data_IF_214026593080
#
_entry.id   IF_214026593080
#
_cell.length_a   1.000
_cell.length_b   1.000
_cell.length_c   1.000
_cell.angle_alpha   90.00
_cell.angle_beta   90.00
_cell.angle_gamma   90.00
#
_symmetry.space_group_name_H-M   'P 1'
#
loop_
_entity.id
_entity.type
_entity.pdbx_description
1 polymer ?
#
# COMPACT_ATOMS: atom_id res chain seq x y z
N UNK A 1 -35.62 27.21 48.15
CA UNK A 1 -34.28 26.05 48.08
C UNK A 1 -33.84 25.84 47.02
N UNK A 2 -33.12 25.80 45.94
CA UNK A 2 -32.31 25.16 45.30
C UNK A 2 -30.92 25.91 45.35
N UNK A 3 -29.82 24.74 45.63
CA UNK A 3 -28.55 24.96 45.33
C UNK A 3 -27.91 24.17 44.05
N UNK A 4 -27.67 24.72 42.63
CA UNK A 4 -27.47 24.73 42.05
C UNK A 4 -25.93 24.08 42.07
N UNK A 5 -25.46 22.84 41.88
CA UNK A 5 -24.17 22.63 42.49
C UNK A 5 -22.90 22.49 41.44
N UNK A 6 -22.06 23.59 41.54
CA UNK A 6 -21.06 24.00 39.97
C UNK A 6 -20.61 22.43 40.57
N UNK A 7 -19.90 21.76 39.00
CA UNK A 7 -18.89 21.00 38.98
C UNK A 7 -17.67 21.56 38.88
N UNK A 8 -16.68 21.58 39.60
CA UNK A 8 -14.97 22.07 39.41
C UNK A 8 -14.78 20.69 38.19
N UNK A 9 -14.05 21.69 37.26
CA UNK A 9 -13.46 21.03 36.11
C UNK A 9 -11.54 21.24 36.86
N UNK A 10 -11.92 19.42 36.90
CA UNK A 10 -10.04 19.36 37.09
C UNK A 10 -9.70 19.06 36.36
N UNK A 11 -8.53 19.48 35.71
CA UNK A 11 -7.39 19.50 34.30
C UNK A 11 -6.76 18.18 34.68
N UNK A 12 -7.30 17.22 33.13
CA UNK A 12 -6.43 16.42 33.21
C UNK A 12 -5.15 16.86 32.28
N UNK A 13 -4.21 17.79 32.79
CA UNK A 13 -3.00 18.36 32.42
C UNK A 13 -2.34 16.95 33.12
N UNK A 14 -1.86 15.95 32.29
CA UNK A 14 -0.15 15.37 32.86
C UNK A 14 0.60 14.39 31.81
N UNK A 15 -0.31 13.18 30.82
CA UNK A 15 0.24 12.62 29.93
C UNK A 15 0.16 13.20 28.50
N UNK A 16 -1.07 13.60 28.19
CA UNK A 16 -1.09 14.06 26.63
C UNK A 16 0.25 15.30 26.11
N UNK A 17 0.62 15.60 26.94
CA UNK A 17 1.53 16.97 26.57
C UNK A 17 3.00 16.13 26.45
N UNK A 18 3.47 15.11 26.90
CA UNK A 18 4.34 14.69 27.34
C UNK A 18 4.69 13.89 25.85
N UNK A 19 4.03 13.38 25.09
CA UNK A 19 3.52 12.94 23.64
C UNK A 19 3.81 13.67 22.28
N UNK A 20 3.17 14.65 23.11
CA UNK A 20 2.21 15.77 22.00
C UNK A 20 3.59 16.80 21.60
N UNK A 21 4.49 17.06 23.17
CA UNK A 21 5.41 17.67 22.75
C UNK A 21 7.09 16.93 21.91
N UNK A 22 6.81 15.81 21.85
CA UNK A 22 7.70 15.21 20.63
C UNK A 22 7.43 14.68 19.74
N UNK A 23 6.51 15.15 19.53
CA UNK A 23 5.66 14.96 17.51
C UNK A 23 5.55 16.07 17.36
N UNK A 24 5.79 17.39 17.88
CA UNK A 24 5.52 18.69 17.48
C UNK A 24 6.21 18.65 16.14
N UNK A 25 6.33 18.89 14.74
CA UNK A 25 6.55 19.09 13.98
C UNK A 25 8.18 19.87 14.21
N UNK A 26 9.06 19.14 14.32
CA UNK A 26 10.54 19.66 14.41
C UNK A 26 10.62 21.46 13.78
N UNK A 27 11.38 22.35 14.29
CA UNK A 27 11.83 23.53 13.74
C UNK A 27 12.93 22.82 12.17
N UNK A 28 13.08 21.61 12.41
CA UNK A 28 13.75 21.41 10.85
C UNK A 28 12.83 21.43 9.83
N UNK A 29 11.59 21.34 9.93
CA UNK A 29 10.37 21.76 8.45
C UNK A 29 10.59 23.33 7.96
N UNK A 30 11.41 24.36 8.94
CA UNK A 30 11.86 25.64 8.11
C UNK A 30 12.64 25.38 7.51
N UNK A 31 13.48 24.28 6.18
CA UNK A 31 14.68 24.38 5.86
C UNK A 31 14.72 23.90 4.65
N UNK A 32 13.56 23.66 3.95
CA UNK A 32 13.22 23.59 2.48
C UNK A 32 14.01 24.07 1.60
N UNK A 33 15.02 24.73 1.56
CA UNK A 33 15.50 25.54 -0.03
C UNK A 33 16.10 24.67 -0.91
N UNK A 34 15.58 25.85 -2.01
CA UNK A 34 15.97 25.28 -3.34
C UNK A 34 17.10 24.57 -3.28
N UNK A 35 17.34 23.20 -3.95
CA UNK A 35 18.36 22.93 -4.06
C UNK A 35 19.67 23.63 -5.14
N UNK A 36 20.96 23.06 -4.79
CA UNK A 36 21.54 24.40 -5.39
C UNK A 36 22.49 23.89 -6.63
N UNK A 37 22.35 22.37 -6.54
CA UNK A 37 22.74 21.11 -7.63
C UNK A 37 21.61 20.92 -8.81
N UNK A 38 22.07 20.22 -9.95
CA UNK A 38 21.60 19.60 -10.97
C UNK A 38 21.38 18.58 -10.71
N UNK A 39 20.31 18.05 -11.56
CA UNK A 39 20.03 16.56 -11.87
C UNK A 39 21.51 15.70 -12.48
N UNK A 40 22.27 16.25 -13.43
CA UNK A 40 23.46 15.90 -14.00
C UNK A 40 24.02 15.84 -12.95
N UNK A 41 24.40 16.35 -11.68
CA UNK A 41 25.79 16.53 -11.22
C UNK A 41 25.41 15.10 -10.25
N UNK A 42 24.05 14.94 -10.10
CA UNK A 42 23.24 13.69 -9.25
C UNK A 42 23.79 12.32 -10.01
N UNK A 43 23.66 12.18 -11.32
CA UNK A 43 23.73 11.20 -12.70
C UNK A 43 24.95 11.34 -12.22
N UNK A 44 25.80 12.12 -12.31
CA UNK A 44 27.45 11.66 -12.45
C UNK A 44 27.89 11.19 -11.31
N UNK A 45 27.52 11.04 -10.05
CA UNK A 45 27.66 10.56 -8.84
C UNK A 45 27.66 9.24 -8.90
N UNK A 46 26.76 8.82 -9.28
CA UNK A 46 25.94 7.30 -9.60
C UNK A 46 27.11 6.09 -10.56
N UNK A 47 27.31 5.23 -10.21
CA UNK A 47 28.10 4.26 -10.98
C UNK A 47 27.42 4.22 -12.47
N UNK A 48 28.35 4.17 -13.56
CA UNK A 48 27.42 4.16 -15.09
C UNK A 48 26.76 3.03 -14.93
N UNK A 49 27.00 1.85 -14.34
CA UNK A 49 26.35 0.30 -14.27
C UNK A 49 24.96 0.50 -14.24
N UNK A 50 24.76 1.43 -12.62
CA UNK A 50 23.51 1.33 -12.23
C UNK A 50 22.51 1.52 -13.79
N UNK A 51 22.71 1.95 -14.24
CA UNK A 51 21.60 2.38 -15.25
C UNK A 51 21.35 1.44 -16.69
N UNK A 52 22.51 0.31 -16.16
CA UNK A 52 21.85 -0.99 -17.42
C UNK A 52 21.42 -1.60 -17.32
N UNK A 53 20.11 -1.64 -18.12
CA UNK A 53 18.77 -2.52 -17.69
C UNK A 53 19.19 -4.01 -18.28
N UNK A 54 19.25 -5.11 -17.73
CA UNK A 54 18.86 -6.64 -17.94
C UNK A 54 17.39 -7.21 -17.77
N UNK A 55 16.99 -7.19 -18.86
CA UNK A 55 15.60 -8.03 -18.67
C UNK A 55 15.56 -9.16 -18.28
N UNK A 56 16.60 -10.13 -18.74
CA UNK A 56 16.36 -11.34 -17.27
C UNK A 56 16.67 -10.87 -16.04
N UNK A 57 18.13 -10.28 -16.23
CA UNK A 57 17.30 -9.86 -14.03
C UNK A 57 16.23 -9.05 -13.78
N UNK A 58 15.92 -8.50 -14.33
CA UNK A 58 14.07 -7.72 -13.86
C UNK A 58 12.86 -8.72 -14.11
N UNK A 59 13.01 -9.99 -15.27
CA UNK A 59 12.35 -11.19 -15.13
C UNK A 59 12.54 -12.68 -14.03
N UNK A 60 13.43 -12.34 -13.77
CA UNK A 60 14.10 -13.15 -12.31
C UNK A 60 13.27 -13.05 -11.12
N UNK A 61 13.42 -11.44 -10.90
CA UNK A 61 12.58 -10.77 -9.60
C UNK A 61 11.09 -11.41 -9.64
N UNK A 62 10.30 -11.26 -10.57
CA UNK A 62 8.93 -11.55 -11.16
C UNK A 62 9.17 -13.10 -11.09
N UNK A 63 9.72 -13.28 -11.21
CA UNK A 63 9.73 -15.24 -11.68
C UNK A 63 10.27 -15.98 -9.40
N UNK A 64 10.83 -15.08 -8.84
CA UNK A 64 11.11 -15.12 -7.47
C UNK A 64 9.73 -14.69 -6.88
N UNK A 65 9.28 -13.48 -6.99
CA UNK A 65 7.93 -13.30 -6.52
C UNK A 65 6.61 -14.47 -6.80
N UNK A 66 7.03 -14.89 -8.50
CA UNK A 66 5.90 -15.91 -8.34
C UNK A 66 6.22 -17.35 -7.38
N UNK A 67 7.17 -17.37 -7.71
CA UNK A 67 7.76 -18.75 -6.64
C UNK A 67 7.28 -18.41 -5.28
N UNK A 68 7.58 -17.52 -4.69
CA UNK A 68 7.07 -17.53 -3.84
C UNK A 68 5.75 -17.43 -3.09
N UNK A 69 4.79 -16.69 -4.31
CA UNK A 69 3.37 -16.94 -4.32
C UNK A 69 3.29 -18.66 -4.36
N UNK A 70 3.70 -19.23 -5.33
CA UNK A 70 3.41 -20.81 -5.23
C UNK A 70 3.83 -21.36 -4.16
N UNK A 71 5.14 -21.30 -3.63
CA UNK A 71 5.05 -22.00 -2.40
C UNK A 71 4.23 -21.78 -1.24
N UNK A 72 3.73 -20.44 -0.90
CA UNK A 72 2.67 -20.40 -0.22
C UNK A 72 1.00 -20.60 -0.55
N UNK A 73 1.09 -20.84 -1.48
CA UNK A 73 0.02 -21.20 -2.27
C UNK A 73 0.03 -22.76 -2.02
N UNK A 74 1.46 -23.20 -1.78
CA UNK A 74 1.11 -24.89 -1.69
C UNK A 74 1.41 -24.71 -0.26
N UNK A 75 2.10 -24.19 0.49
CA UNK A 75 1.49 -24.34 2.11
C UNK A 75 0.27 -24.34 2.52
N UNK A 76 -0.29 -23.36 2.14
CA UNK A 76 -1.88 -23.22 2.31
C UNK A 76 -2.54 -24.51 2.31
N UNK A 77 -2.51 -25.01 0.54
CA UNK A 77 -2.96 -26.24 0.78
C UNK A 77 -3.01 -27.12 1.58
N UNK A 78 -1.98 -27.22 2.27
CA UNK A 78 -1.43 -28.14 3.53
C UNK A 78 -1.72 -27.57 5.14
N UNK A 79 -2.25 -26.67 4.85
CA UNK A 79 -2.53 -26.70 6.50
C UNK A 79 -3.52 -26.86 6.92
N UNK A 80 -4.58 -28.02 5.94
CA UNK A 80 -5.34 -28.73 6.76
C UNK A 80 -5.20 -30.44 7.36
N UNK A 81 -4.40 -30.08 6.92
CA UNK A 81 -3.25 -31.56 7.65
C UNK A 81 -2.49 -31.53 8.86
N UNK A 82 -2.28 -30.08 9.52
CA UNK A 82 -1.65 -29.56 10.48
C UNK A 82 -2.51 -29.83 11.38
N UNK A 83 -1.81 -30.11 12.78
CA UNK A 83 -3.03 -29.96 14.40
C UNK A 83 -4.04 -28.80 13.82
N UNK A 84 -4.96 -28.64 14.63
CA UNK A 84 -6.28 -28.03 14.37
C UNK A 84 -6.28 -27.01 15.50
N UNK A 85 -4.85 -26.73 16.44
CA UNK A 85 -4.32 -25.61 17.41
C UNK A 85 -3.33 -24.93 16.32
N UNK A 86 -2.96 -25.58 15.48
CA UNK A 86 -1.76 -24.83 14.95
C UNK A 86 -2.41 -23.93 13.37
N UNK A 87 -3.71 -24.76 12.91
CA UNK A 87 -4.16 -24.11 11.77
C UNK A 87 -4.41 -22.68 11.69
N UNK A 88 -4.90 -22.09 12.64
CA UNK A 88 -5.35 -20.66 12.70
C UNK A 88 -4.20 -19.77 12.32
N UNK A 89 -3.03 -20.34 13.03
CA UNK A 89 -1.54 -19.49 12.72
C UNK A 89 -1.18 -19.44 11.74
N UNK A 90 -0.91 -21.16 10.88
CA UNK A 90 -0.77 -21.15 9.95
C UNK A 90 -1.31 -20.29 8.42
N UNK A 91 -2.95 -20.47 9.02
CA UNK A 91 -3.39 -19.17 7.78
C UNK A 91 -3.31 -17.48 8.51
N UNK A 92 -3.00 -17.11 9.27
CA UNK A 92 -2.37 -15.39 9.19
C UNK A 92 -1.31 -15.81 8.56
N UNK A 93 -0.39 -16.81 9.29
CA UNK A 93 1.05 -16.81 8.34
C UNK A 93 0.98 -16.37 6.99
N UNK A 94 0.49 -17.41 6.39
CA UNK A 94 -0.25 -17.05 4.77
C UNK A 94 -0.53 -15.79 4.48
N UNK A 95 -1.13 -15.21 5.18
CA UNK A 95 -2.22 -14.24 4.93
C UNK A 95 -1.22 -13.23 4.94
N UNK A 96 -0.69 -13.02 5.77
CA UNK A 96 0.83 -11.69 6.21
C UNK A 96 1.53 -11.72 5.11
N UNK A 97 2.32 -13.23 4.67
CA UNK A 97 3.20 -12.82 4.10
C UNK A 97 2.69 -13.06 2.41
N UNK A 98 1.42 -13.78 2.14
CA UNK A 98 1.07 -13.50 1.08
C UNK A 98 1.05 -11.96 0.36
N UNK A 99 0.38 -10.72 1.92
CA UNK A 99 0.20 -9.88 1.37
C UNK A 99 1.57 -9.21 1.02
N UNK A 100 2.94 -9.54 1.66
CA UNK A 100 3.93 -8.97 0.75
C UNK A 100 4.51 -9.05 -0.10
N UNK A 101 4.53 -10.09 -0.36
CA UNK A 101 4.57 -10.35 -1.53
C UNK A 101 3.74 -10.03 -3.07
N UNK A 102 2.46 -9.68 -2.63
CA UNK A 102 1.45 -9.37 -3.44
C UNK A 102 1.86 -7.79 -3.51
N UNK A 103 1.75 -6.79 -2.51
CA UNK A 103 2.37 -5.57 -2.51
C UNK A 103 3.55 -5.68 -3.14
N UNK A 104 5.00 -6.22 -2.74
CA UNK A 104 5.66 -6.26 -3.62
C UNK A 104 6.09 -5.94 -5.23
N UNK A 105 4.59 -7.09 -5.79
CA UNK A 105 4.46 -7.29 -7.40
C UNK A 105 3.58 -6.20 -7.76
N UNK A 106 2.65 -5.18 -6.63
CA UNK A 106 2.30 -4.41 -7.01
C UNK A 106 2.48 -3.27 -7.13
N UNK A 107 4.09 -2.95 -6.51
CA UNK A 107 4.80 -1.84 -6.70
C UNK A 107 5.88 -2.11 -7.86
N UNK A 108 6.12 -3.08 -8.47
CA UNK A 108 6.71 -2.91 -9.64
C UNK A 108 5.99 -2.52 -10.91
N UNK A 109 4.12 -2.63 -10.67
CA UNK A 109 3.55 -2.15 -11.81
C UNK A 109 2.68 -0.75 -11.50
N UNK A 110 3.32 -0.19 -10.15
CA UNK A 110 2.56 1.19 -10.00
C UNK A 110 3.30 1.62 -9.08
N UNK A 111 3.81 3.38 -9.79
CA UNK A 111 4.10 4.45 -8.91
C UNK A 111 2.82 4.98 -8.66
N UNK A 112 2.96 5.89 -7.72
CA UNK A 112 1.53 6.63 -7.08
C UNK A 112 2.15 7.87 -6.58
N UNK A 113 1.68 8.88 -6.92
CA UNK A 113 1.90 10.12 -6.45
C UNK A 113 0.88 10.44 -5.68
N UNK A 114 1.02 11.08 -4.65
CA UNK A 114 0.18 11.00 -3.16
C UNK A 114 0.09 12.90 -3.19
N UNK A 115 -1.00 13.30 -2.83
CA UNK A 115 -1.46 14.58 -2.47
C UNK A 115 -2.01 14.72 -1.39
N UNK A 116 -1.98 15.35 -0.66
CA UNK A 116 -2.55 15.79 1.00
C UNK A 116 -3.67 16.06 0.39
N UNK A 117 -4.64 15.64 1.33
CA UNK A 117 -6.23 16.88 1.73
C UNK A 117 -5.80 17.99 2.25
N UNK A 118 -6.16 19.18 1.39
CA UNK A 118 -5.97 20.48 2.18
C UNK A 118 -7.37 20.66 2.93
N UNK A 119 -6.63 21.60 4.11
CA UNK A 119 -8.15 22.45 5.00
C UNK A 119 -9.38 22.36 4.46
N UNK A 120 -9.81 22.80 3.29
CA UNK A 120 -10.65 23.37 2.62
C UNK A 120 -11.69 21.83 2.61
N UNK A 121 -10.82 21.08 1.95
CA UNK A 121 -11.50 19.66 1.44
C UNK A 121 -11.59 19.06 3.30
N UNK A 122 -10.81 18.81 4.11
CA UNK A 122 -11.53 18.60 4.83
C UNK A 122 -12.80 19.32 6.02
N UNK A 123 -13.15 20.20 5.69
CA UNK A 123 -13.82 20.77 6.37
C UNK A 123 -15.24 20.57 5.81
N UNK A 124 -15.15 20.24 4.00
CA UNK A 124 -15.94 19.95 3.61
C UNK A 124 -16.68 20.82 2.57
N UNK A 125 -16.09 21.70 2.19
CA UNK A 125 -16.00 23.02 1.01
C UNK A 125 -15.97 22.28 -0.08
N UNK A 126 -16.68 21.58 -0.56
CA UNK A 126 -16.15 20.91 -2.12
C UNK A 126 -16.42 21.48 -3.29
N UNK A 127 -14.80 21.59 -3.90
CA UNK A 127 -14.21 22.16 -5.27
C UNK A 127 -14.02 20.67 -5.81
N UNK A 128 -14.66 20.85 -6.89
CA UNK A 128 -14.86 19.94 -8.00
C UNK A 128 -13.35 19.17 -8.64
N UNK A 129 -12.83 18.10 -8.34
CA UNK A 129 -11.67 17.72 -9.08
C UNK A 129 -12.45 16.91 -10.22
N UNK A 130 -12.03 17.49 -11.41
CA UNK A 130 -12.73 17.30 -12.38
C UNK A 130 -11.53 15.79 -13.17
N UNK A 131 -12.45 14.86 -13.40
CA UNK A 131 -11.17 13.06 -13.57
C UNK A 131 -11.67 13.25 -15.04
N UNK A 132 -10.22 13.45 -15.64
CA UNK A 132 -9.99 13.05 -16.86
C UNK A 132 -9.21 11.58 -17.29
N UNK A 133 -10.44 11.28 -18.01
CA UNK A 133 -9.84 9.62 -18.64
C UNK A 133 -10.99 9.49 -19.69
N UNK A 134 -10.88 9.81 -20.88
CA UNK A 134 -11.38 9.68 -22.00
C UNK A 134 -10.65 8.68 -23.05
N UNK A 135 -10.99 7.83 -23.76
CA UNK A 135 -9.88 6.91 -24.79
C UNK A 135 -10.45 5.81 -24.90
N UNK A 136 -11.12 5.80 -26.41
CA UNK A 136 -11.30 4.91 -26.91
C UNK A 136 -10.52 3.35 -27.24
N UNK A 137 -11.54 1.96 -27.67
CA UNK A 137 -11.08 1.44 -27.87
C UNK A 137 -11.82 0.62 -29.33
N UNK A 138 -11.08 0.42 -30.36
CA UNK A 138 -10.41 -1.07 -30.49
C UNK A 138 -9.47 -1.32 -31.23
N UNK A 139 -8.46 -2.42 -30.95
CA UNK A 139 -7.81 -2.78 -31.89
C UNK A 139 -6.75 -3.89 -30.99
N UNK A 140 -7.01 -4.64 -30.26
CA UNK A 140 -6.02 -5.09 -29.02
C UNK A 140 -6.57 -6.34 -28.75
N UNK A 141 -7.71 -6.80 -29.94
CA UNK A 141 -8.39 -8.48 -29.65
C UNK A 141 -7.56 -9.49 -29.42
N UNK A 142 -6.34 -9.31 -30.71
CA UNK A 142 -4.97 -10.55 -30.70
C UNK A 142 -4.15 -10.12 -30.30
N UNK A 143 -3.82 -9.14 -29.44
CA UNK A 143 -2.39 -9.36 -29.06
C UNK A 143 -2.20 -10.10 -27.36
N UNK A 144 -1.17 -10.20 -27.39
CA UNK A 144 -0.36 -11.42 -26.28
C UNK A 144 -1.01 -10.18 -24.82
N UNK A 145 -0.76 -9.13 -24.68
CA UNK A 145 -1.17 -8.28 -23.99
C UNK A 145 -2.43 -8.33 -23.41
N UNK A 146 -3.62 -8.52 -24.21
CA UNK A 146 -4.91 -8.65 -23.96
C UNK A 146 -5.11 -10.18 -23.62
N UNK A 147 -4.36 -10.86 -23.65
CA UNK A 147 -4.93 -12.42 -22.96
C UNK A 147 -4.54 -12.40 -21.53
N UNK A 148 -3.00 -11.19 -21.37
CA UNK A 148 -2.60 -11.19 -20.03
C UNK A 148 -3.89 -10.29 -19.27
N UNK A 149 -4.59 -9.73 -19.59
CA UNK A 149 -5.64 -8.76 -19.81
C UNK A 149 -6.73 -9.36 -19.06
N UNK A 150 -6.98 -10.44 -20.06
CA UNK A 150 -8.60 -10.98 -20.20
C UNK A 150 -8.10 -12.37 -18.80
N UNK A 151 -6.50 -12.73 -18.41
CA UNK A 151 -6.17 -13.50 -17.92
C UNK A 151 -6.11 -12.65 -16.51
N UNK A 152 -6.39 -11.96 -15.98
CA UNK A 152 -6.68 -10.55 -15.24
C UNK A 152 -7.71 -10.43 -15.03
N UNK A 153 -8.52 -10.13 -15.94
CA UNK A 153 -10.21 -9.99 -15.44
C UNK A 153 -10.63 -11.41 -14.96
N UNK A 154 -10.12 -12.34 -15.63
CA UNK A 154 -10.99 -14.20 -15.34
C UNK A 154 -10.30 -13.81 -13.85
N UNK A 155 -8.86 -13.41 -13.68
CA UNK A 155 -8.49 -13.58 -11.79
C UNK A 155 -9.00 -13.33 -10.92
N UNK A 156 -9.44 -11.73 -10.98
CA UNK A 156 -10.11 -10.28 -10.43
C UNK A 156 -11.27 -10.97 -10.45
N UNK A 157 -12.08 -10.87 -11.75
CA UNK A 157 -13.46 -10.85 -11.30
C UNK A 157 -14.17 -11.97 -11.43
N UNK A 158 -13.39 -12.86 -12.78
CA UNK A 158 -14.33 -14.09 -13.24
C UNK A 158 -13.77 -15.51 -12.08
N UNK A 159 -13.13 -15.64 -11.23
CA UNK A 159 -13.27 -16.29 -10.10
C UNK A 159 -13.48 -16.18 -9.02
N UNK A 160 -13.11 -14.95 -8.72
CA UNK A 160 -14.62 -14.33 -7.33
C UNK A 160 -15.81 -14.61 -8.07
N UNK A 161 -16.73 -14.63 -9.00
CA UNK A 161 -17.83 -15.08 -9.87
C UNK A 161 -18.32 -16.07 -9.76
N UNK A 162 -16.79 -16.80 -10.15
CA UNK A 162 -17.56 -18.68 -9.82
C UNK A 162 -17.45 -19.03 -8.58
N UNK A 163 -16.54 -18.24 -7.19
CA UNK A 163 -16.61 -18.91 -6.39
C UNK A 163 -18.10 -18.42 -5.85
N UNK A 164 -18.98 -17.14 -6.20
CA UNK A 164 -19.88 -16.78 -5.74
C UNK A 164 -21.08 -17.30 -6.27
N UNK A 165 -21.36 -18.12 -7.79
CA UNK A 165 -21.81 -18.89 -8.86
C UNK A 165 -21.94 -20.35 -9.18
N UNK A 166 -20.78 -20.77 -9.53
CA UNK A 166 -20.45 -22.08 -10.15
C UNK A 166 -20.43 -21.66 -11.40
N UNK A 167 -20.50 -20.24 -12.07
CA UNK A 167 -20.61 -19.76 -13.59
C UNK A 167 -19.29 -20.65 -14.22
N UNK A 168 -19.47 -21.41 -15.33
CA UNK A 168 -19.21 -21.89 -16.20
C UNK A 168 -18.36 -23.07 -15.36
N UNK A 169 -18.62 -23.82 -14.24
CA UNK A 169 -18.49 -25.38 -13.49
C UNK A 169 -19.69 -26.15 -13.80
N UNK A 170 -19.99 -27.40 -13.35
CA UNK A 170 -20.82 -28.22 -13.23
C UNK A 170 -22.22 -28.15 -13.38
N UNK A 171 -23.02 -28.42 -13.51
CA UNK A 171 -24.34 -28.34 -13.18
C UNK A 171 -24.96 -29.63 -12.09
N UNK A 172 -25.78 -28.95 -11.22
CA UNK A 172 -25.75 -29.40 -10.02
C UNK A 172 -27.73 -29.91 -10.21
N UNK A 173 -28.56 -31.05 -10.53
CA UNK A 173 -30.08 -31.59 -10.18
C UNK A 173 -30.20 -32.20 -8.56
N UNK A 174 -30.97 -31.27 -7.65
CA UNK A 174 -31.33 -31.77 -6.31
C UNK A 174 -32.78 -32.15 -6.46
N UNK A 175 -33.23 -33.09 -6.29
CA UNK A 175 -34.63 -33.26 -5.93
C UNK A 175 -35.75 -32.41 -7.38
N UNK A 176 -35.01 -33.03 -8.60
CA UNK A 176 -35.35 -32.99 -10.21
C UNK A 176 -35.60 -30.73 -9.79
N UNK A 177 -34.75 -30.60 -9.65
CA UNK A 177 -34.35 -29.04 -9.56
C UNK A 177 -33.26 -28.79 -9.91
N UNK A 178 -33.17 -27.68 -10.98
CA UNK A 178 -31.43 -27.41 -11.20
C UNK A 178 -31.40 -26.37 -9.81
N UNK A 179 -29.74 -26.72 -10.02
CA UNK A 179 -29.52 -25.55 -8.76
C UNK A 179 -28.57 -24.99 -9.68
N UNK A 180 -28.59 -23.23 -9.12
CA UNK A 180 -27.70 -22.21 -10.20
C UNK A 180 -27.59 -21.13 -9.08
N UNK A 181 -26.28 -20.22 -9.58
CA UNK A 181 -26.15 -19.32 -9.30
C UNK A 181 -25.80 -19.08 -7.06
N UNK A 182 -25.86 -18.46 -6.43
CA UNK A 182 -25.50 -18.35 -5.21
C UNK A 182 -25.70 -19.96 -4.47
N UNK A 183 -27.19 -20.66 -5.11
CA UNK A 183 -27.32 -21.86 -4.54
C UNK A 183 -25.97 -22.99 -4.85
N UNK A 184 -25.44 -22.68 -5.46
CA UNK A 184 -23.93 -23.62 -5.83
C UNK A 184 -23.18 -22.51 -5.57
N UNK A 185 -23.00 -21.83 -4.98
CA UNK A 185 -21.88 -20.79 -4.15
C UNK A 185 -20.31 -22.00 -2.93
N UNK A 186 -19.23 -21.69 -3.57
CA UNK A 186 -18.40 -21.71 -2.40
C UNK A 186 -18.50 -21.67 -1.04
N UNK A 187 -19.55 -20.46 -1.11
CA UNK A 187 -19.76 -19.63 0.45
C UNK A 187 -21.16 -19.99 1.03
N UNK A 188 -21.89 -21.10 0.42
CA UNK A 188 -23.36 -21.79 0.85
C UNK A 188 -23.06 -23.08 1.55
N UNK A 189 -23.09 -23.30 2.91
CA UNK A 189 -22.78 -24.44 3.23
C UNK A 189 -23.94 -25.53 2.89
N UNK A 190 -24.86 -24.92 2.59
CA UNK A 190 -25.72 -26.34 1.98
C UNK A 190 -25.79 -26.18 0.63
N UNK A 191 -24.94 -26.02 -0.26
CA UNK A 191 -24.38 -26.14 -1.69
C UNK A 191 -24.39 -27.34 -2.01
N UNK A 192 -24.41 -28.13 -2.77
CA UNK A 192 -24.49 -29.11 -3.61
C UNK A 192 -22.81 -29.71 -3.58
N UNK A 193 -21.88 -28.79 -3.91
CA UNK A 193 -20.63 -28.98 -4.09
C UNK A 193 -20.07 -29.20 -2.75
N UNK A 194 -20.53 -29.54 -0.69
CA UNK A 194 -19.92 -29.93 -0.58
C UNK A 194 -20.61 -31.08 0.20
N UNK A 195 -20.12 -31.94 1.44
CA UNK A 195 -20.54 -32.84 2.09
C UNK A 195 -21.02 -32.80 3.47
N UNK A 196 -22.28 -33.21 3.89
CA UNK A 196 -22.92 -32.82 5.13
C UNK A 196 -21.99 -32.38 6.16
N UNK A 197 -20.82 -33.05 6.48
CA UNK A 197 -19.79 -33.09 7.45
C UNK A 197 -19.00 -31.82 7.34
N UNK A 198 -19.32 -31.03 6.00
CA UNK A 198 -18.13 -29.77 5.93
C UNK A 198 -19.06 -28.80 6.26
N UNK A 199 -20.18 -28.93 6.63
CA UNK A 199 -20.86 -27.60 6.90
C UNK A 199 -20.41 -26.88 8.04
N UNK A 200 -20.12 -27.29 9.28
CA UNK A 200 -19.48 -26.04 10.47
C UNK A 200 -17.92 -25.63 9.90
N UNK A 201 -17.50 -26.25 8.52
CA UNK A 201 -15.92 -25.91 8.33
C UNK A 201 -16.05 -24.65 7.40
N UNK A 202 -17.47 -25.00 6.59
CA UNK A 202 -17.90 -23.61 5.35
C UNK A 202 -18.17 -23.12 6.71
N UNK A 203 -18.81 -22.69 7.35
CA UNK A 203 -19.40 -21.75 8.87
C UNK A 203 -18.03 -20.78 9.27
N UNK A 204 -17.53 -21.88 9.86
CA UNK A 204 -16.03 -20.98 10.45
C UNK A 204 -15.89 -20.33 9.09
N UNK A 205 -15.20 -21.37 8.26
CA UNK A 205 -14.25 -20.37 7.12
C UNK A 205 -14.86 -18.77 6.31
N UNK A 206 -16.10 -18.87 6.10
CA UNK A 206 -17.50 -17.55 5.80
C UNK A 206 -17.26 -16.73 7.19
N UNK A 207 -17.47 -16.84 8.31
CA UNK A 207 -17.05 -15.82 9.63
C UNK A 207 -15.50 -15.25 9.31
N UNK A 208 -15.03 -16.39 9.30
CA UNK A 208 -12.94 -16.10 8.99
C UNK A 208 -13.20 -14.79 7.99
N UNK A 209 -12.97 -15.23 6.78
CA UNK A 209 -13.27 -14.40 6.21
C UNK A 209 -14.14 -12.88 5.98
N UNK A 210 -15.12 -13.06 6.66
CA UNK A 210 -15.96 -12.09 7.03
C UNK A 210 -15.52 -10.85 7.47
N UNK A 211 -14.89 -11.72 8.69
CA UNK A 211 -14.11 -10.86 9.80
C UNK A 211 -12.81 -10.27 9.45
N UNK A 212 -12.19 -11.03 8.83
CA UNK A 212 -10.51 -11.12 8.24
C UNK A 212 -10.48 -9.70 7.23
N UNK A 213 -11.74 -9.44 6.03
CA UNK A 213 -12.10 -8.17 4.78
C UNK A 213 -12.57 -7.36 5.97
N UNK A 214 -13.18 -7.76 7.41
CA UNK A 214 -13.45 -6.36 8.27
C UNK A 214 -12.06 -5.59 8.74
N UNK A 215 -11.73 -6.22 9.14
CA UNK A 215 -10.23 -6.24 9.79
C UNK A 215 -9.37 -5.61 8.64
N UNK A 216 -9.56 -6.02 7.71
CA UNK A 216 -8.53 -5.15 6.64
C UNK A 216 -9.46 -4.09 5.91
N UNK A 217 -10.45 -3.53 5.67
CA UNK A 217 -11.44 -2.67 5.23
C UNK A 217 -10.95 -1.68 6.43
N UNK A 218 -11.15 -1.89 7.86
CA UNK A 218 -11.40 -1.13 9.27
C UNK A 218 -9.49 -0.92 9.21
N UNK A 219 -8.90 -1.40 8.80
CA UNK A 219 -6.82 -1.26 8.59
C UNK A 219 -7.04 -0.16 7.72
N UNK A 220 -7.47 -0.30 6.19
CA UNK A 220 -7.53 0.25 5.33
C UNK A 220 -7.70 1.38 6.11
N UNK A 221 -9.45 1.84 6.27
CA UNK A 221 -9.47 2.80 6.30
C UNK A 221 -9.39 3.87 7.23
N UNK A 222 -8.41 3.12 8.66
CA UNK A 222 -7.84 3.72 9.30
C UNK A 222 -6.55 4.04 9.21
N UNK A 223 -6.00 3.22 8.26
CA UNK A 223 -4.09 3.10 8.13
C UNK A 223 -3.86 3.73 6.83
N UNK A 224 -4.96 3.84 5.97
CA UNK A 224 -4.47 4.30 4.48
C UNK A 224 -4.24 2.88 3.48
N UNK A 225 -4.52 2.87 2.55
CA UNK A 225 -3.54 1.77 1.86
C UNK A 225 -1.95 2.09 1.89
N UNK A 226 -1.16 1.16 2.23
CA UNK A 226 -0.18 1.31 2.51
C UNK A 226 0.89 1.82 1.89
N UNK A 227 0.73 3.23 0.87
CA UNK A 227 1.91 3.39 -0.14
C UNK A 227 2.27 5.08 -0.01
N UNK A 228 1.37 5.89 0.64
CA UNK A 228 1.28 7.18 1.29
C UNK A 228 2.66 7.80 2.04
N UNK A 229 3.23 6.51 2.49
CA UNK A 229 4.19 6.67 3.58
C UNK A 229 5.15 7.38 3.05
N UNK A 230 5.91 6.67 2.23
CA UNK A 230 7.21 7.20 1.11
C UNK A 230 7.02 8.80 0.77
N UNK A 231 5.66 9.24 1.13
CA UNK A 231 5.62 11.02 0.90
C UNK A 231 5.02 11.68 1.83
N UNK A 232 4.42 10.76 2.65
CA UNK A 232 4.41 11.10 4.38
C UNK A 232 4.67 11.37 4.95
N UNK A 233 5.66 12.50 5.16
CA UNK A 233 6.08 12.79 7.21
C UNK A 233 6.09 14.26 7.47
N UNK A 234 5.60 14.73 8.58
CA UNK A 234 5.75 15.78 9.10
C UNK A 234 6.99 16.83 8.62
N UNK A 235 8.22 16.04 8.11
CA UNK A 235 9.14 16.78 7.70
C UNK A 235 9.39 16.79 6.04
N UNK A 236 8.20 16.22 5.33
CA UNK A 236 8.07 16.13 4.20
C UNK A 236 7.26 17.67 3.28
N UNK A 237 7.73 18.42 2.73
CA UNK A 237 7.22 19.79 2.50
C UNK A 237 6.49 19.22 1.08
N UNK A 238 5.08 20.10 0.82
CA UNK A 238 4.38 20.26 0.01
C UNK A 238 4.36 21.25 -1.09
N UNK A 239 4.80 21.65 -2.05
CA UNK A 239 5.22 22.56 -2.97
C UNK A 239 3.54 22.89 -3.69
N UNK A 240 3.42 24.31 -3.59
CA UNK A 240 2.28 24.78 -4.85
C UNK A 240 2.81 24.89 -6.33
N UNK A 241 2.14 24.94 -6.97
CA UNK A 241 2.12 24.56 -8.56
C UNK A 241 3.29 25.99 -8.70
N UNK A 242 3.47 27.09 -8.04
CA UNK A 242 4.13 27.86 -8.61
C UNK A 242 6.13 27.63 -8.65
N UNK A 243 5.90 26.83 -7.19
CA UNK A 243 7.38 26.49 -6.34
C UNK A 243 7.48 25.24 -6.74
N UNK A 244 6.81 24.24 -7.65
CA UNK A 244 6.96 23.00 -8.24
C UNK A 244 8.03 23.01 -9.54
N UNK A 245 9.39 21.96 -9.30
CA UNK A 245 9.68 21.61 -10.39
C UNK A 245 10.28 20.13 -10.29
N UNK A 246 10.61 19.32 -11.11
CA UNK A 246 10.81 18.39 -10.89
C UNK A 246 11.86 17.99 -10.02
N UNK A 247 12.95 18.31 -9.79
CA UNK A 247 13.86 18.61 -8.93
C UNK A 247 13.22 18.33 -7.03
N UNK A 248 12.85 19.43 -6.93
CA UNK A 248 12.16 19.82 -5.63
C UNK A 248 10.85 18.64 -5.51
N UNK A 249 10.23 18.57 -6.56
CA UNK A 249 9.35 17.22 -6.01
C UNK A 249 9.69 15.76 -6.00
N UNK A 250 10.75 15.41 -6.60
CA UNK A 250 11.12 14.60 -6.47
C UNK A 250 12.04 14.40 -5.50
N UNK A 251 12.47 14.97 -4.36
CA UNK A 251 13.31 14.94 -2.97
C UNK A 251 12.12 15.50 -2.05
N UNK A 252 10.87 15.18 -2.52
CA UNK A 252 9.92 15.50 -1.91
C UNK A 252 9.40 14.32 -0.73
N UNK A 253 10.19 13.33 -0.91
CA UNK A 253 10.17 11.75 -0.65
C UNK A 253 10.83 11.58 0.74
N UNK A 254 11.20 10.71 1.43
CA UNK A 254 11.30 9.81 2.54
C UNK A 254 11.52 8.48 2.55
N UNK A 255 13.35 8.30 2.62
CA UNK A 255 13.42 6.75 2.46
C UNK A 255 13.38 6.56 3.89
N UNK A 256 12.81 5.24 4.06
CA UNK A 256 12.41 4.11 5.30
C UNK A 256 12.94 3.02 5.30
N UNK A 257 13.63 2.42 6.16
CA UNK A 257 14.52 0.95 6.44
C UNK A 257 13.47 0.18 7.18
N UNK A 258 12.66 -0.90 6.53
CA UNK A 258 11.65 -1.76 7.12
C UNK A 258 12.36 -3.14 7.35
N UNK A 259 13.53 -3.33 7.30
CA UNK A 259 14.08 -4.48 7.73
C UNK A 259 13.98 -5.18 6.76
N UNK A 260 13.72 -6.67 7.07
CA UNK A 260 13.55 -7.12 5.95
C UNK A 260 12.31 -7.36 4.74
N UNK A 261 11.48 -6.74 5.15
CA UNK A 261 10.40 -6.20 4.35
C UNK A 261 10.99 -4.85 3.36
N UNK A 262 12.54 -4.65 3.41
CA UNK A 262 12.64 -4.17 2.05
C UNK A 262 12.53 -5.15 1.18
N UNK A 263 13.49 -6.43 1.03
CA UNK A 263 13.41 -7.37 0.61
C UNK A 263 12.08 -8.12 -0.46
N UNK A 264 11.22 -8.00 0.18
CA UNK A 264 9.20 -8.24 -0.10
C UNK A 264 8.93 -6.97 -1.20
N UNK A 265 9.61 -5.66 -0.76
CA UNK A 265 8.95 -4.61 -1.25
C UNK A 265 10.28 -4.26 -2.27
N UNK A 266 11.33 -4.99 -2.92
CA UNK A 266 11.95 -4.56 -3.73
C UNK A 266 13.03 -3.71 -3.12
N UNK A 267 13.28 -3.03 -2.28
CA UNK A 267 14.13 -2.06 -2.06
C UNK A 267 13.56 -0.63 -1.94
N UNK A 268 12.41 -0.60 -2.48
CA UNK A 268 11.32 0.76 -2.75
C UNK A 268 11.44 1.63 -1.55
N UNK A 269 11.36 0.91 -0.63
CA UNK A 269 11.51 1.65 0.69
C UNK A 269 12.34 2.77 1.31
N UNK A 270 13.58 2.00 1.08
CA UNK A 270 14.94 2.81 1.84
C UNK A 270 15.43 3.05 0.16
N UNK A 271 15.16 2.96 -0.56
CA UNK A 271 15.46 4.18 -1.99
C UNK A 271 14.60 4.73 -2.61
N UNK A 272 13.73 5.08 -2.17
CA UNK A 272 12.40 6.18 -2.84
C UNK A 272 12.97 7.37 -3.76
N UNK A 273 13.96 8.23 -2.75
CA UNK A 273 14.45 8.80 -2.98
C UNK A 273 15.12 9.07 -3.92
N UNK A 274 15.93 7.93 -4.51
CA UNK A 274 16.90 7.84 -5.89
C UNK A 274 15.57 7.16 -6.99
N UNK A 275 14.33 6.60 -6.67
CA UNK A 275 13.96 5.62 -7.59
C UNK A 275 13.15 7.15 -7.94
N UNK A 276 12.50 8.16 -7.30
CA UNK A 276 11.97 9.31 -7.86
C UNK A 276 12.88 10.13 -8.37
N UNK A 277 14.69 10.37 -8.36
CA UNK A 277 15.07 11.02 -8.95
C UNK A 277 15.60 10.35 -10.40
N UNK A 278 15.76 9.11 -10.48
CA UNK A 278 15.29 8.26 -11.81
C UNK A 278 14.77 6.80 -11.86
N UNK A 279 13.66 7.60 -12.02
CA UNK A 279 12.65 6.67 -12.39
C UNK A 279 12.45 4.84 -13.18
N UNK A 280 13.85 5.35 -14.15
CA UNK A 280 13.48 4.49 -15.03
C UNK A 280 15.14 3.48 -14.98
N UNK A 281 15.88 3.89 -13.67
CA UNK A 281 16.67 2.96 -13.14
C UNK A 281 16.89 1.72 -12.75
N UNK A 282 17.06 0.30 -13.05
CA UNK A 282 16.50 -0.61 -12.47
C UNK A 282 16.71 -0.43 -10.58
N UNK A 283 15.51 -1.39 -10.24
CA UNK A 283 15.57 -1.03 -8.50
C UNK A 283 16.58 -1.86 -8.24
N UNK A 284 17.34 -2.56 -8.66
CA UNK A 284 18.33 -3.42 -8.14
C UNK A 284 19.38 -3.27 -8.42
N UNK A 285 19.81 -1.73 -8.88
CA UNK A 285 20.60 -0.93 -7.98
C UNK A 285 20.27 0.47 -7.44
N UNK A 286 18.91 0.67 -7.31
CA UNK A 286 18.53 1.21 -5.97
C UNK A 286 19.52 2.17 -5.21
N UNK A 287 19.81 0.47 -4.41
CA UNK A 287 20.71 0.53 -3.47
C UNK A 287 21.89 1.86 -3.46
N UNK A 288 22.76 0.76 -4.22
CA UNK A 288 24.27 1.46 -4.91
C UNK A 288 24.28 2.75 -5.31
N UNK A 289 22.90 3.15 -5.93
CA UNK A 289 22.77 4.48 -6.06
C UNK A 289 22.27 5.26 -5.25
N UNK A 290 22.25 5.17 -4.21
CA UNK A 290 21.12 5.94 -3.07
C UNK A 290 22.51 5.98 -2.11
N UNK A 291 23.57 4.75 -1.76
CA UNK A 291 24.73 5.45 -1.10
C UNK A 291 25.53 6.07 -1.97
N UNK A 292 25.64 6.03 -3.15
CA UNK A 292 26.59 7.06 -3.78
C UNK A 292 26.18 8.69 -3.64
N UNK A 293 24.54 8.98 -3.65
CA UNK A 293 24.24 10.08 -3.40
C UNK A 293 24.15 10.88 -2.41
N UNK A 294 23.39 9.81 -1.18
CA UNK A 294 22.83 10.64 0.24
C UNK A 294 23.75 11.23 0.67
N UNK A 295 25.59 11.54 0.80
CA UNK A 295 26.09 12.54 1.49
C UNK A 295 26.07 13.68 0.44
N UNK A 296 25.79 13.86 -0.94
CA UNK A 296 25.84 14.63 -1.85
C UNK A 296 24.66 15.27 -1.78
N UNK A 297 23.38 14.77 -1.79
CA UNK A 297 22.15 15.05 -1.14
C UNK A 297 22.15 16.29 -0.02
N UNK A 298 22.73 15.60 1.09
CA UNK A 298 22.77 16.78 2.36
C UNK A 298 21.42 16.98 3.15
N UNK A 299 21.30 17.97 3.46
CA UNK A 299 20.09 18.70 3.80
C UNK A 299 18.50 17.91 3.28
N UNK A 300 18.89 17.84 1.76
CA UNK A 300 17.65 17.14 0.70
C UNK A 300 17.49 16.02 0.87
N UNK A 301 17.96 14.92 1.71
CA UNK A 301 18.12 13.47 1.78
C UNK A 301 17.31 12.73 3.11
N UNK A 302 16.42 12.91 2.73
CA UNK A 302 14.51 12.50 3.70
C UNK A 302 14.92 11.49 4.01
N UNK A 303 15.66 10.81 5.45
CA UNK A 303 15.14 9.46 5.86
C UNK A 303 14.61 9.70 7.35
N UNK A 304 13.55 8.62 7.61
CA UNK A 304 13.34 8.06 9.01
C UNK A 304 13.48 6.71 8.96
N UNK A 305 14.32 6.44 10.09
CA UNK A 305 14.40 4.94 10.83
C UNK A 305 13.72 4.49 11.35
N UNK A 306 12.27 5.35 11.96
CA UNK A 306 11.42 4.35 12.65
C UNK A 306 10.81 3.14 12.08
N UNK A 307 10.36 2.32 13.32
CA UNK A 307 10.06 1.11 12.43
C UNK A 307 8.61 1.30 11.81
N UNK A 308 8.54 0.28 10.79
CA UNK A 308 7.22 0.16 9.62
C UNK A 308 6.10 0.59 10.61
N UNK A 309 5.52 0.10 11.63
CA UNK A 309 4.20 0.57 12.60
C UNK A 309 4.15 2.01 13.25
N UNK A 310 5.41 1.85 13.77
CA UNK A 310 5.52 3.48 14.37
C UNK A 310 5.60 4.63 13.23
N UNK A 311 6.16 4.13 12.40
CA UNK A 311 5.90 5.26 11.25
C UNK A 311 5.07 5.60 10.63
N UNK A 312 4.15 4.29 10.12
CA UNK A 312 2.59 4.15 10.05
C UNK A 312 1.68 5.37 10.52
N UNK A 313 2.12 5.12 11.89
CA UNK A 313 1.00 5.78 13.20
C UNK A 313 1.44 6.89 13.12
N UNK A 314 2.83 8.06 13.28
CA UNK A 314 3.45 8.81 12.86
C UNK A 314 2.75 9.54 11.89
N UNK A 315 2.63 9.12 10.79
CA UNK A 315 2.49 9.42 9.62
C UNK A 315 0.68 10.23 9.08
N UNK A 316 0.09 8.82 10.07
CA UNK A 316 -1.44 9.09 10.15
C UNK A 316 -1.72 10.28 11.14
N UNK A 317 -0.65 9.96 12.59
CA UNK A 317 -1.51 10.81 13.49
C UNK A 317 -1.35 12.54 12.92
N UNK A 318 0.10 12.83 12.57
CA UNK A 318 0.65 14.10 11.89
C UNK A 318 0.57 14.67 10.92
N UNK A 319 0.04 13.57 9.94
CA UNK A 319 -0.13 14.03 8.57
C UNK A 319 -1.63 14.07 8.02
N UNK A 320 -2.48 14.72 8.44
CA UNK A 320 -3.71 15.09 8.48
C UNK A 320 -4.22 16.21 7.15
N UNK A 321 -3.52 17.39 7.13
CA UNK A 321 -3.70 18.47 6.27
C UNK A 321 -2.38 18.77 5.96
N UNK A 322 -3.00 19.77 4.88
CA UNK A 322 -2.07 21.12 4.50
C UNK A 322 -2.74 22.03 4.20
N UNK A 323 -2.00 23.49 4.79
CA UNK A 323 -3.39 24.89 4.77
C UNK A 323 -3.42 24.74 2.75
N UNK A 324 -4.49 26.03 2.57
CA UNK A 324 -4.94 25.80 0.97
C UNK A 324 -4.21 26.89 0.70
N UNK A 325 -3.01 27.68 1.39
CA UNK A 325 -2.40 28.71 0.85
C UNK A 325 -1.43 28.88 1.44
N UNK A 326 0.01 28.96 0.24
CA UNK A 326 1.40 29.07 0.85
C UNK A 326 2.34 28.52 -0.29
N UNK A 327 3.31 29.35 -0.51
CA UNK A 327 4.45 28.32 -1.48
C UNK A 327 5.05 27.29 -1.14
N UNK A 328 5.30 26.90 0.47
CA UNK A 328 5.72 25.59 0.73
C UNK A 328 4.26 25.34 2.07
N UNK A 329 4.39 24.13 1.98
CA UNK A 329 3.29 23.64 3.02
C UNK A 329 3.94 22.62 3.40
N UNK A 330 3.24 22.71 4.90
CA UNK A 330 3.56 21.09 5.83
C UNK A 330 2.41 20.75 6.58
N UNK A 331 2.55 19.32 6.85
CA UNK A 331 1.58 18.69 6.95
C UNK A 331 1.11 19.42 8.52
N UNK A 332 0.13 18.84 8.91
CA UNK A 332 -1.09 19.60 10.20
C UNK A 332 -1.61 18.46 10.54
N UNK A 333 -2.37 18.65 11.67
CA UNK A 333 -3.24 17.60 12.41
C UNK A 333 -4.54 18.34 13.02
#
# INVERSE_FOLDING_TARGET
>A
MSKVRQRNNVSSKTADSGIKGKLAAPEAAKKFSRPNFTLKEIRDRIPAHCFQRSALKSLSYVAIDLSMIAGLVYFASNIYLMPEIVQPFAWVFYWVFQAFVGVGIWILAHDMVFLPYTRSQLTGKKEQVEEMYEGDEPLLQDAPITHVFVLFLMLVFGFPYYLLTNIGGNSYIVDGKPYKGWKTSHYYPWSPLFEKNQFMGIIYSDIGMILWIGVQVALGLKLGWQVPVLHTDPVVPHLNNDEWDFMRGALCTVDRDWGFLNVFFHHITDTHVVHHLFSTMPFYHAQEATEAVKAFLGEHYLKDDTPCLQALWKSKTLCRFVEDEGDVLWYKY
#
